data_IF_049286966532
#
_entry.id   IF_049286966532
#
_cell.length_a   1.000
_cell.length_b   1.000
_cell.length_c   1.000
_cell.angle_alpha   90.00
_cell.angle_beta   90.00
_cell.angle_gamma   90.00
#
_symmetry.space_group_name_H-M   'P 1'
#
loop_
_entity.id
_entity.type
_entity.pdbx_description
1 polymer ?
#
# COMPACT_ATOMS: atom_id res chain seq x y z
N UNK A 1 4.64 63.38 -28.34
CA UNK A 1 3.75 62.97 -29.61
C UNK A 1 3.40 61.56 -28.96
N UNK A 2 2.04 61.11 -28.87
CA UNK A 2 1.44 59.97 -29.00
C UNK A 2 1.52 59.10 -27.69
N UNK A 3 0.03 59.44 -27.11
CA UNK A 3 -1.01 58.28 -26.08
C UNK A 3 -1.20 57.05 -26.85
N UNK A 4 -1.21 56.39 -26.00
CA UNK A 4 -2.69 55.30 -25.99
C UNK A 4 -2.29 53.98 -25.27
N UNK A 5 -3.51 54.07 -24.42
CA UNK A 5 -4.16 52.72 -23.67
C UNK A 5 -3.48 51.74 -23.15
N UNK A 6 -4.16 50.79 -22.14
CA UNK A 6 -3.87 49.58 -21.12
C UNK A 6 -3.95 48.19 -21.92
N UNK A 7 -3.65 47.22 -20.92
CA UNK A 7 -4.66 46.33 -20.35
C UNK A 7 -4.11 45.49 -19.25
N UNK A 8 -5.08 45.17 -18.28
CA UNK A 8 -5.16 43.80 -17.05
C UNK A 8 -4.56 42.90 -17.55
N UNK A 9 -3.34 42.47 -16.28
CA UNK A 9 -2.52 41.35 -16.54
C UNK A 9 -1.54 40.99 -15.22
N UNK A 10 -2.63 40.04 -14.28
CA UNK A 10 -2.10 38.93 -13.36
C UNK A 10 -0.94 39.57 -12.81
N UNK A 11 -1.49 39.78 -11.11
CA UNK A 11 0.13 39.45 -10.72
C UNK A 11 0.33 37.90 -10.28
N UNK A 12 1.22 37.08 -10.84
CA UNK A 12 1.21 35.92 -10.86
C UNK A 12 3.05 36.42 -9.51
N UNK A 13 2.87 35.99 -8.46
CA UNK A 13 3.83 36.00 -7.11
C UNK A 13 4.57 34.70 -7.77
N UNK A 14 5.85 34.57 -8.48
CA UNK A 14 6.99 33.59 -8.96
C UNK A 14 7.16 33.69 -7.21
N UNK A 15 6.78 32.74 -6.38
CA UNK A 15 7.03 32.59 -4.67
C UNK A 15 8.19 31.20 -5.41
N UNK A 16 9.79 31.62 -5.16
CA UNK A 16 10.71 31.02 -5.85
C UNK A 16 10.55 29.15 -5.02
N UNK A 17 10.38 28.12 -5.87
CA UNK A 17 10.41 26.86 -5.42
C UNK A 17 11.84 26.56 -5.44
N UNK A 18 13.10 26.63 -4.01
CA UNK A 18 13.62 26.25 -3.67
C UNK A 18 13.97 24.93 -4.08
N UNK A 19 14.74 24.77 -5.07
CA UNK A 19 15.61 23.11 -5.43
C UNK A 19 16.01 22.32 -3.89
N UNK A 20 15.84 21.34 -3.99
CA UNK A 20 15.72 20.58 -2.81
C UNK A 20 17.54 20.06 -2.90
N UNK A 21 17.59 20.08 -1.33
CA UNK A 21 18.82 19.80 -1.10
C UNK A 21 18.00 18.64 -0.04
N UNK A 22 19.78 17.62 -0.10
CA UNK A 22 19.74 15.96 0.23
C UNK A 22 19.81 16.10 2.21
N UNK A 23 19.08 16.15 2.91
CA UNK A 23 18.93 15.86 4.43
C UNK A 23 18.54 14.55 4.83
N UNK A 24 19.42 13.72 5.82
CA UNK A 24 18.45 12.66 6.15
C UNK A 24 18.59 11.20 5.44
N UNK A 25 18.42 11.00 4.28
CA UNK A 25 18.89 9.67 3.47
C UNK A 25 17.39 9.20 3.25
N UNK A 26 16.20 10.05 3.43
CA UNK A 26 14.68 9.89 2.27
C UNK A 26 14.63 10.63 1.51
N UNK A 27 14.23 10.00 0.26
CA UNK A 27 14.34 10.69 -1.19
C UNK A 27 12.56 11.53 -0.69
N UNK A 28 12.51 12.25 -0.82
CA UNK A 28 11.75 13.23 -1.28
C UNK A 28 11.30 13.94 -2.35
N UNK A 29 11.06 12.87 -3.85
CA UNK A 29 10.58 14.06 -4.76
C UNK A 29 8.87 13.10 -4.70
N UNK A 30 8.16 14.17 -5.54
CA UNK A 30 6.48 13.54 -5.75
C UNK A 30 6.30 12.66 -7.19
N UNK A 31 6.86 12.67 -7.77
CA UNK A 31 7.34 11.61 -8.93
C UNK A 31 8.09 10.24 -8.33
N UNK A 32 8.70 10.17 -7.47
CA UNK A 32 9.32 8.56 -6.80
C UNK A 32 8.13 8.19 -6.37
N UNK A 33 7.36 9.26 -5.55
CA UNK A 33 6.35 8.63 -4.33
C UNK A 33 5.00 7.85 -5.49
N UNK A 34 4.74 8.24 -6.42
CA UNK A 34 3.83 7.62 -7.63
C UNK A 34 4.65 7.04 -8.33
N UNK A 35 5.68 6.44 -8.76
CA UNK A 35 6.13 5.15 -8.93
C UNK A 35 6.59 3.89 -8.48
N UNK A 36 6.27 4.67 -6.66
CA UNK A 36 6.55 3.64 -5.72
C UNK A 36 5.50 2.99 -5.42
N UNK A 37 4.36 3.57 -5.48
CA UNK A 37 2.53 3.28 -4.70
C UNK A 37 2.18 2.25 -5.96
N UNK A 38 1.93 2.28 -7.35
CA UNK A 38 1.74 1.80 -7.99
C UNK A 38 2.24 0.04 -8.17
N UNK A 39 3.44 -0.18 -7.22
CA UNK A 39 3.83 -1.62 -7.75
C UNK A 39 3.57 -2.21 -6.48
N UNK A 40 2.97 -3.76 -7.07
CA UNK A 40 2.20 -4.77 -6.19
C UNK A 40 2.71 -5.96 -6.20
N UNK A 41 2.79 -7.11 -5.17
CA UNK A 41 2.91 -8.08 -5.58
C UNK A 41 1.93 -9.35 -6.05
N UNK A 42 1.98 -10.02 -6.33
CA UNK A 42 0.63 -11.44 -6.66
C UNK A 42 1.24 -12.35 -6.67
N UNK A 43 0.57 -13.25 -6.23
CA UNK A 43 0.54 -14.93 -6.02
C UNK A 43 -0.38 -15.19 -7.18
N UNK A 44 -0.45 -16.72 -7.86
CA UNK A 44 -1.10 -17.49 -8.46
C UNK A 44 -2.23 -17.93 -7.59
N UNK A 45 -3.31 -18.37 -8.36
CA UNK A 45 -4.67 -18.83 -7.10
C UNK A 45 -4.46 -20.18 -7.11
N UNK A 46 -3.27 -20.70 -7.60
CA UNK A 46 -2.86 -22.03 -7.67
C UNK A 46 -1.82 -21.83 -6.27
N UNK A 47 -1.25 -20.77 -5.49
CA UNK A 47 -0.10 -20.54 -4.85
C UNK A 47 0.97 -19.96 -4.84
N UNK A 48 2.03 -19.82 -4.40
CA UNK A 48 3.17 -19.35 -4.50
C UNK A 48 4.16 -20.12 -5.78
N UNK A 49 5.07 -19.14 -6.54
CA UNK A 49 5.78 -20.01 -7.18
C UNK A 49 5.74 -20.61 -8.18
N UNK A 50 3.69 -20.28 -9.08
CA UNK A 50 3.13 -21.17 -10.44
C UNK A 50 3.01 -20.36 -11.25
N UNK A 51 3.62 -18.92 -11.48
CA UNK A 51 3.69 -18.36 -12.71
C UNK A 51 4.84 -18.28 -13.83
N UNK A 52 4.90 -18.99 -14.84
CA UNK A 52 5.65 -18.58 -15.95
C UNK A 52 5.63 -16.85 -16.51
N UNK A 53 6.50 -16.66 -17.28
CA UNK A 53 6.80 -15.68 -17.34
C UNK A 53 5.65 -14.75 -18.17
N UNK A 54 5.15 -15.70 -19.06
CA UNK A 54 3.82 -15.37 -20.08
C UNK A 54 2.40 -15.65 -18.87
N UNK A 55 3.09 -16.11 -17.95
CA UNK A 55 1.33 -16.16 -17.41
C UNK A 55 1.48 -14.71 -16.18
N UNK A 56 2.84 -14.45 -15.77
CA UNK A 56 2.98 -13.55 -15.08
C UNK A 56 2.43 -12.10 -15.51
N UNK A 57 2.88 -12.17 -16.76
CA UNK A 57 2.66 -10.92 -17.66
C UNK A 57 0.97 -10.65 -17.78
N UNK A 58 0.23 -11.61 -17.92
CA UNK A 58 -0.90 -12.06 -18.14
C UNK A 58 -1.58 -11.48 -16.94
N UNK A 59 -1.37 -11.78 -15.89
CA UNK A 59 -2.21 -11.50 -14.17
C UNK A 59 -1.60 -9.58 -14.48
N UNK A 60 -0.86 -9.29 -14.54
CA UNK A 60 -0.04 -7.96 -14.33
C UNK A 60 -1.42 -7.06 -15.63
N UNK A 61 -1.47 -7.37 -16.72
CA UNK A 61 -2.01 -7.07 -17.04
C UNK A 61 -4.19 -7.09 -17.78
N UNK A 62 -4.30 -8.31 -16.84
CA UNK A 62 -5.48 -8.48 -16.64
C UNK A 62 -6.19 -7.19 -15.58
N UNK A 63 -5.38 -7.09 -14.35
CA UNK A 63 -5.82 -5.78 -13.64
C UNK A 63 -4.93 -4.20 -13.61
N UNK A 64 -4.97 -4.39 -15.88
CA UNK A 64 -4.99 -2.87 -16.24
C UNK A 64 -3.22 -3.09 -16.28
N UNK A 65 -2.63 -3.29 -15.28
CA UNK A 65 -1.18 -2.63 -14.86
C UNK A 65 -0.03 -3.64 -16.23
N UNK A 66 1.22 -3.70 -15.66
CA UNK A 66 1.97 -4.22 -16.56
C UNK A 66 3.40 -5.03 -15.53
N UNK A 67 4.33 -5.69 -15.98
CA UNK A 67 5.24 -5.69 -15.21
C UNK A 67 6.04 -5.29 -14.80
N UNK A 68 6.19 -4.84 -13.22
CA UNK A 68 7.18 -3.85 -12.55
C UNK A 68 8.91 -3.48 -12.83
N UNK A 69 9.01 -2.65 -13.04
CA UNK A 69 10.62 -2.46 -13.78
C UNK A 69 10.88 -2.17 -12.16
N UNK A 70 12.74 -3.14 -12.36
CA UNK A 70 13.43 -3.14 -11.13
C UNK A 70 13.48 -1.88 -10.46
N UNK A 71 13.72 -1.11 -11.33
CA UNK A 71 13.84 0.45 -10.33
C UNK A 71 12.62 0.93 -9.72
N UNK A 72 11.23 0.26 -10.28
CA UNK A 72 10.03 0.77 -9.74
C UNK A 72 10.06 -0.57 -8.79
N UNK A 73 10.61 -1.45 -8.32
CA UNK A 73 10.41 -2.15 -7.55
C UNK A 73 11.65 -1.99 -6.26
N UNK A 74 12.73 -1.35 -6.99
CA UNK A 74 13.61 -0.92 -5.83
C UNK A 74 13.00 1.25 -5.23
N UNK A 75 12.08 1.61 -6.03
CA UNK A 75 11.45 2.87 -4.97
C UNK A 75 10.50 2.29 -4.32
N UNK A 76 9.69 1.24 -4.67
CA UNK A 76 8.70 0.72 -3.73
C UNK A 76 9.78 0.42 -2.31
N UNK A 77 10.71 -0.84 -2.22
CA UNK A 77 11.24 -1.14 -1.54
C UNK A 77 11.58 0.73 -0.42
N UNK A 78 12.38 2.08 -1.12
CA UNK A 78 12.92 2.77 -0.59
C UNK A 78 11.70 2.67 0.86
N UNK A 79 10.20 2.83 0.20
CA UNK A 79 8.92 3.48 0.82
C UNK A 79 8.83 2.97 1.64
N UNK A 80 9.17 1.50 2.13
CA UNK A 80 8.60 0.22 2.87
C UNK A 80 8.54 -1.05 2.36
N UNK A 81 8.07 -1.44 1.33
CA UNK A 81 7.42 -2.44 0.56
C UNK A 81 8.55 -3.30 0.30
N UNK A 82 8.40 -4.58 1.23
CA UNK A 82 8.88 -5.25 1.91
C UNK A 82 7.82 -7.02 1.48
N UNK A 83 8.40 -7.52 0.48
CA UNK A 83 7.94 -9.24 0.08
C UNK A 83 9.08 -10.07 0.01
N UNK A 84 8.72 -11.22 1.33
CA UNK A 84 9.77 -12.65 1.06
C UNK A 84 9.56 -13.37 -0.08
N UNK A 85 9.26 -13.14 -1.04
CA UNK A 85 9.06 -13.78 -2.55
C UNK A 85 9.70 -13.35 -3.88
N UNK A 86 10.23 -14.56 -4.07
CA UNK A 86 10.96 -14.20 -5.24
C UNK A 86 9.58 -14.06 -6.59
N UNK A 87 9.61 -13.05 -7.25
CA UNK A 87 8.81 -13.05 -8.24
C UNK A 87 9.51 -11.95 -9.78
N UNK A 88 8.67 -12.54 -11.26
CA UNK A 88 9.23 -11.73 -12.06
C UNK A 88 8.79 -10.20 -11.92
N UNK A 89 9.32 -10.17 -13.26
CA UNK A 89 9.80 -8.65 -12.90
C UNK A 89 9.79 -8.47 -14.69
N UNK A 90 9.63 -6.70 -15.47
CA UNK A 90 10.05 -6.50 -16.77
C UNK A 90 11.60 -7.35 -17.28
N UNK A 91 11.04 -7.68 -18.68
CA UNK A 91 12.32 -7.95 -19.54
C UNK A 91 12.52 -9.69 -19.12
N UNK A 92 12.10 -10.21 -17.87
CA UNK A 92 11.71 -11.51 -17.26
C UNK A 92 13.79 -11.48 -16.38
N UNK A 93 13.25 -10.53 -15.47
CA UNK A 93 14.37 -10.45 -14.53
C UNK A 93 13.70 -10.75 -12.95
N UNK A 94 14.20 -11.76 -12.59
CA UNK A 94 13.70 -12.07 -11.71
C UNK A 94 14.32 -11.38 -10.31
N UNK A 95 13.16 -11.06 -9.22
CA UNK A 95 13.91 -10.56 -7.82
C UNK A 95 12.75 -10.51 -6.61
N UNK A 96 13.30 -9.72 -5.55
CA UNK A 96 12.17 -9.79 -4.39
C UNK A 96 12.86 -8.23 -3.23
N UNK A 97 11.96 -7.42 -2.92
CA UNK A 97 12.56 -6.25 -1.86
C UNK A 97 12.52 -6.51 -0.67
N UNK A 98 13.73 -6.53 -0.29
CA UNK A 98 13.83 -6.16 1.31
C UNK A 98 14.43 -5.13 2.08
N UNK A 99 13.21 -4.71 2.93
CA UNK A 99 13.24 -3.27 3.69
C UNK A 99 14.08 -3.28 5.50
N UNK A 100 14.22 -4.32 5.96
CA UNK A 100 14.71 -5.09 7.01
C UNK A 100 15.45 -5.84 6.91
N UNK A 101 16.86 -6.05 6.97
CA UNK A 101 17.43 -7.50 7.36
C UNK A 101 17.31 -8.45 8.30
N UNK A 102 16.47 -9.74 7.89
CA UNK A 102 16.50 -10.32 9.22
C UNK A 102 17.02 -11.82 8.77
N UNK A 103 16.69 -12.83 9.92
CA UNK A 103 17.24 -14.20 9.50
C UNK A 103 16.65 -15.21 8.65
N UNK A 104 15.29 -14.52 8.51
CA UNK A 104 14.30 -15.69 7.71
C UNK A 104 13.87 -14.49 6.31
N UNK A 105 14.41 -13.87 6.03
CA UNK A 105 14.37 -13.12 4.75
C UNK A 105 15.67 -12.62 4.14
N UNK A 106 16.21 -12.57 2.60
CA UNK A 106 16.90 -11.49 2.17
C UNK A 106 18.41 -12.02 2.74
N UNK A 107 18.46 -13.07 3.20
CA UNK A 107 19.86 -13.74 3.62
C UNK A 107 21.06 -12.56 4.77
N UNK A 108 20.10 -11.48 5.59
CA UNK A 108 20.95 -10.88 5.90
C UNK A 108 21.00 -9.39 4.94
N UNK A 109 20.58 -9.40 3.74
CA UNK A 109 21.11 -8.21 3.04
C UNK A 109 19.37 -7.48 2.76
N UNK A 110 19.40 -6.44 2.87
CA UNK A 110 18.61 -5.00 2.62
C UNK A 110 19.01 -4.81 1.35
N UNK A 111 18.18 -4.67 0.48
CA UNK A 111 17.77 -4.45 -1.25
C UNK A 111 16.88 -5.07 -1.49
N UNK A 112 16.95 -5.22 -3.00
CA UNK A 112 16.30 -5.73 -4.16
C UNK A 112 17.37 -6.91 -3.90
N UNK A 113 16.37 -8.65 -3.66
CA UNK A 113 17.58 -9.71 -3.71
C UNK A 113 17.66 -10.35 -5.38
N UNK A 114 18.18 -9.62 -6.44
CA UNK A 114 18.26 -9.92 -7.67
C UNK A 114 19.20 -11.14 -8.31
N UNK A 115 17.92 -12.43 -8.73
CA UNK A 115 17.96 -13.41 -9.40
C UNK A 115 18.66 -12.90 -10.89
N UNK A 116 18.53 -11.69 -11.14
CA UNK A 116 19.05 -11.60 -12.41
C UNK A 116 17.91 -11.92 -13.90
N UNK A 117 18.13 -11.84 -15.52
CA UNK A 117 17.26 -12.29 -16.19
C UNK A 117 17.43 -13.57 -16.49
N UNK A 118 16.34 -13.95 -16.16
CA UNK A 118 15.95 -15.56 -16.89
C UNK A 118 16.07 -15.88 -18.24
N UNK A 119 16.95 -17.33 -18.82
CA UNK A 119 16.86 -17.75 -19.66
C UNK A 119 15.83 -18.86 -19.94
N UNK A 120 15.47 -19.30 -19.04
CA UNK A 120 14.07 -20.01 -19.60
C UNK A 120 13.36 -19.17 -18.28
N UNK A 121 12.01 -19.29 -19.84
CA UNK A 121 11.12 -18.11 -19.45
C UNK A 121 9.63 -19.27 -18.96
N UNK A 122 10.34 -20.30 -18.64
CA UNK A 122 8.95 -21.66 -18.20
C UNK A 122 9.62 -22.15 -17.01
N UNK A 123 10.35 -21.21 -16.43
CA UNK A 123 10.47 -20.99 -14.62
C UNK A 123 9.25 -20.47 -13.89
N UNK A 124 8.89 -20.86 -12.79
CA UNK A 124 7.75 -20.59 -12.15
C UNK A 124 8.28 -19.67 -10.69
N UNK A 125 7.23 -18.40 -10.68
CA UNK A 125 7.88 -17.24 -9.81
C UNK A 125 6.25 -16.89 -9.57
N UNK A 126 6.28 -15.73 -8.56
CA UNK A 126 5.25 -15.14 -8.37
C UNK A 126 5.61 -13.80 -9.31
N UNK A 127 5.03 -12.63 -8.81
CA UNK A 127 4.91 -11.79 -9.96
C UNK A 127 4.85 -10.42 -8.85
N UNK A 128 5.66 -9.41 -9.63
CA UNK A 128 5.84 -8.08 -9.31
C UNK A 128 5.17 -7.01 -10.47
N UNK A 129 3.75 -5.81 -10.47
CA UNK A 129 3.11 -5.90 -11.21
C UNK A 129 3.13 -4.04 -11.06
N UNK A 130 3.33 -3.38 -11.48
CA UNK A 130 3.39 -1.80 -11.81
C UNK A 130 1.85 -1.09 -12.50
N UNK A 131 1.21 -0.54 -12.01
CA UNK A 131 -0.16 0.00 -12.71
C UNK A 131 -0.11 1.38 -12.36
N UNK A 132 0.52 2.61 -12.57
CA UNK A 132 0.83 3.91 -12.29
C UNK A 132 -0.70 4.42 -12.08
N UNK A 133 -1.27 3.85 -12.55
CA UNK A 133 -2.78 4.18 -12.33
C UNK A 133 -4.00 2.95 -11.56
N UNK A 134 -2.96 2.50 -10.69
CA UNK A 134 -3.09 1.37 -9.97
C UNK A 134 -4.46 1.28 -9.54
N UNK A 135 -5.70 0.89 -10.13
CA UNK A 135 -7.23 1.19 -10.27
C UNK A 135 -7.62 0.28 -8.80
N UNK A 136 -6.64 0.23 -7.93
CA UNK A 136 -6.68 -0.36 -6.29
C UNK A 136 -6.60 1.11 -5.79
N UNK A 137 -7.65 1.03 -5.06
CA UNK A 137 -7.69 1.76 -3.74
C UNK A 137 -6.98 1.05 -3.12
N UNK A 138 -6.40 2.16 -2.13
CA UNK A 138 -5.04 1.83 -0.90
C UNK A 138 -4.27 3.50 -1.38
N UNK A 139 -2.89 2.20 -1.17
CA UNK A 139 -1.85 3.68 -1.29
C UNK A 139 -0.78 3.49 -0.13
N UNK A 140 0.18 4.37 -0.18
CA UNK A 140 0.71 4.63 0.94
C UNK A 140 0.57 6.14 1.83
N UNK A 141 0.06 5.93 2.92
CA UNK A 141 -0.22 6.49 3.45
C UNK A 141 0.98 7.78 4.54
N UNK A 142 1.31 8.66 4.71
CA UNK A 142 2.17 9.19 5.92
C UNK A 142 1.76 10.22 6.59
N UNK A 143 0.34 10.72 6.28
CA UNK A 143 -0.06 12.18 7.13
C UNK A 143 0.10 11.61 8.74
N UNK A 144 -0.25 12.15 9.15
CA UNK A 144 -0.44 11.89 11.10
C UNK A 144 -1.74 11.70 11.26
N UNK A 145 -2.78 12.07 10.13
CA UNK A 145 -4.06 11.57 10.23
C UNK A 145 -5.12 11.55 9.54
N UNK A 146 -5.61 10.70 9.02
CA UNK A 146 -6.81 10.47 7.63
C UNK A 146 -7.74 9.28 7.49
N UNK A 147 -8.52 10.05 7.30
CA UNK A 147 -9.84 9.10 7.04
C UNK A 147 -9.84 8.44 6.02
N UNK A 148 -9.73 6.87 5.86
CA UNK A 148 -9.90 5.67 4.81
C UNK A 148 -10.72 5.79 4.41
N UNK A 149 -11.41 5.29 3.37
CA UNK A 149 -12.98 4.74 2.55
C UNK A 149 -12.33 3.64 1.62
N UNK A 150 -13.21 2.54 2.11
CA UNK A 150 -13.65 1.52 0.91
C UNK A 150 -13.67 1.99 -0.76
N UNK A 151 -13.48 1.59 -1.54
CA UNK A 151 -14.00 1.99 -2.93
C UNK A 151 -15.23 2.49 -3.06
N UNK A 152 -15.86 3.17 -3.97
CA UNK A 152 -17.06 3.40 -3.69
C UNK A 152 -17.65 4.31 -2.34
N UNK A 153 -17.67 4.06 -1.70
CA UNK A 153 -18.12 5.05 -0.59
C UNK A 153 -18.36 6.23 -0.65
N UNK A 154 -19.53 6.69 -0.25
CA UNK A 154 -20.81 5.93 0.20
C UNK A 154 -21.27 5.01 -0.57
N UNK A 155 -21.58 4.63 -1.44
CA UNK A 155 -22.29 3.89 -2.38
C UNK A 155 -21.35 2.27 -2.04
N UNK A 156 -22.00 0.87 -2.78
CA UNK A 156 -21.46 -0.17 -2.64
C UNK A 156 -20.16 -0.31 -3.14
N UNK A 157 -19.44 -0.89 -2.67
CA UNK A 157 -18.04 -1.25 -2.78
C UNK A 157 -18.35 -1.83 -4.56
N UNK A 158 -17.04 -2.59 -5.37
CA UNK A 158 -17.48 -3.56 -6.52
C UNK A 158 -16.48 -4.79 -6.32
N UNK A 159 -17.51 -5.62 -7.05
CA UNK A 159 -16.86 -6.62 -6.71
C UNK A 159 -15.46 -7.45 -7.56
N UNK A 160 -14.28 -8.08 -6.75
CA UNK A 160 -12.88 -8.55 -7.58
C UNK A 160 -12.01 -7.67 -7.27
N UNK A 161 -12.19 -6.45 -6.23
CA UNK A 161 -11.62 -5.82 -5.43
C UNK A 161 -10.62 -6.30 -4.63
N UNK A 162 -8.94 -5.64 -4.51
CA UNK A 162 -7.69 -6.23 -3.71
C UNK A 162 -7.43 -4.33 -3.25
N UNK A 163 -7.14 -4.44 -2.10
CA UNK A 163 -7.14 -2.32 -1.64
C UNK A 163 -5.87 -2.86 -0.93
N UNK A 164 -4.57 -2.23 -0.91
CA UNK A 164 -4.01 -1.99 0.19
C UNK A 164 -3.46 -0.87 0.98
N UNK A 165 -3.56 -0.39 1.54
CA UNK A 165 -3.63 0.74 2.34
C UNK A 165 -2.52 0.41 3.31
N UNK A 166 -1.17 1.17 3.16
CA UNK A 166 0.22 1.26 4.13
C UNK A 166 0.53 2.24 4.69
N UNK A 167 -0.24 2.18 6.47
CA UNK A 167 0.14 3.48 6.99
C UNK A 167 1.48 3.33 7.48
N UNK A 168 2.34 4.74 7.35
CA UNK A 168 3.61 5.08 8.00
C UNK A 168 3.61 6.11 8.73
N UNK A 169 3.63 6.28 10.19
CA UNK A 169 3.55 7.69 10.58
C UNK A 169 4.96 7.60 11.42
N UNK A 170 5.28 8.87 12.34
CA UNK A 170 6.67 8.90 12.59
C UNK A 170 7.23 8.03 13.80
N UNK A 171 8.42 7.89 13.31
CA UNK A 171 8.99 7.02 14.25
C UNK A 171 8.89 7.10 16.06
N UNK A 172 9.07 6.07 16.50
CA UNK A 172 8.30 6.09 18.48
C UNK A 172 7.27 6.49 18.50
N UNK A 173 6.10 6.58 17.24
CA UNK A 173 4.70 7.40 17.64
C UNK A 173 4.04 5.69 17.17
N UNK A 174 3.15 5.45 17.43
CA UNK A 174 1.90 4.29 17.24
C UNK A 174 0.63 4.89 16.26
N UNK A 175 -0.31 3.62 15.77
CA UNK A 175 -1.40 4.25 14.78
C UNK A 175 -2.37 3.82 15.61
N UNK A 176 -3.32 4.71 15.74
CA UNK A 176 -4.76 4.15 16.03
C UNK A 176 -5.41 3.95 15.59
N UNK A 177 -5.89 3.26 14.87
CA UNK A 177 -6.85 2.96 14.21
C UNK A 177 -8.49 2.88 14.69
N UNK A 178 -9.61 3.55 14.21
CA UNK A 178 -10.77 3.75 14.50
C UNK A 178 -11.88 3.54 13.74
N UNK A 179 -13.01 2.81 13.68
CA UNK A 179 -13.71 2.49 13.10
C UNK A 179 -14.85 3.43 12.59
N UNK A 180 -15.62 3.90 11.59
CA UNK A 180 -16.69 5.10 11.82
C UNK A 180 -17.94 4.77 11.14
N UNK A 181 -17.59 3.65 10.45
CA UNK A 181 -18.75 2.80 9.72
C UNK A 181 -18.28 1.55 9.13
N UNK A 182 -19.19 0.39 9.30
CA UNK A 182 -18.36 -0.59 8.44
C UNK A 182 -19.71 -1.80 7.96
N UNK A 183 -19.87 -2.39 6.90
CA UNK A 183 -20.86 -2.69 6.03
C UNK A 183 -20.51 -3.66 5.19
N UNK A 184 -19.64 -5.00 5.45
CA UNK A 184 -19.02 -6.03 4.19
C UNK A 184 -20.06 -7.16 4.22
N UNK A 185 -19.92 -7.89 3.35
CA UNK A 185 -20.81 -8.84 3.13
C UNK A 185 -20.27 -10.34 4.22
N UNK A 186 -21.06 -10.27 4.95
CA UNK A 186 -21.76 -11.08 6.20
C UNK A 186 -21.42 -12.82 5.91
N UNK A 187 -20.28 -13.60 6.25
CA UNK A 187 -20.10 -15.00 6.21
C UNK A 187 -19.27 -15.24 7.51
N UNK A 188 -19.59 -16.20 7.97
CA UNK A 188 -19.08 -17.47 9.33
C UNK A 188 -17.83 -16.77 9.43
N UNK A 189 -16.86 -17.02 8.10
CA UNK A 189 -14.89 -16.80 8.35
C UNK A 189 -14.77 -15.53 7.58
N UNK A 190 -15.67 -15.18 7.51
CA UNK A 190 -15.11 -13.56 6.51
C UNK A 190 -14.78 -14.31 5.09
N UNK A 191 -14.38 -15.05 4.82
CA UNK A 191 -13.80 -15.69 3.64
C UNK A 191 -14.33 -14.98 2.32
N UNK A 192 -15.33 -14.56 2.19
CA UNK A 192 -15.83 -13.92 0.92
C UNK A 192 -15.12 -12.77 1.14
N UNK A 193 -15.69 -11.66 1.09
CA UNK A 193 -15.53 -10.04 1.51
C UNK A 193 -15.00 -10.10 3.34
N UNK A 194 -13.78 -9.34 3.22
CA UNK A 194 -13.38 -8.79 4.20
C UNK A 194 -12.25 -7.89 4.20
N UNK A 195 -11.94 -7.29 5.74
CA UNK A 195 -11.35 -6.13 5.46
C UNK A 195 -10.02 -6.81 6.33
N UNK A 196 -8.56 -7.50 6.30
CA UNK A 196 -7.93 -7.70 7.12
C UNK A 196 -6.98 -6.67 7.92
N UNK A 197 -6.47 -6.69 9.09
CA UNK A 197 -5.64 -5.62 9.52
C UNK A 197 -4.23 -6.31 10.44
N UNK A 198 -2.95 -5.56 9.88
CA UNK A 198 -1.93 -6.13 9.70
C UNK A 198 -0.91 -4.87 10.81
N UNK A 199 -0.39 -5.63 11.96
CA UNK A 199 0.33 -4.42 12.79
C UNK A 199 1.99 -4.59 12.53
N UNK A 200 1.74 -4.74 11.08
CA UNK A 200 3.26 -4.28 10.34
C UNK A 200 3.13 -3.91 9.09
N UNK A 201 4.16 -3.62 7.98
CA UNK A 201 4.30 -2.97 6.88
C UNK A 201 4.15 -4.16 5.81
N UNK A 202 3.79 -5.36 5.37
CA UNK A 202 3.67 -6.39 4.96
C UNK A 202 2.09 -7.14 5.44
N UNK A 203 1.30 -7.99 4.34
CA UNK A 203 0.46 -8.63 4.90
C UNK A 203 0.82 -10.49 5.42
N UNK A 204 2.05 -10.64 5.63
CA UNK A 204 2.61 -11.95 5.50
C UNK A 204 2.34 -12.05 7.34
N UNK A 205 3.26 -10.89 8.08
CA UNK A 205 3.58 -10.91 9.55
C UNK A 205 2.51 -10.09 10.54
N UNK A 206 2.26 -10.15 11.80
CA UNK A 206 1.24 -9.42 12.57
C UNK A 206 0.24 -8.78 12.06
N UNK A 207 -0.56 -10.24 11.70
CA UNK A 207 -1.73 -10.05 11.44
C UNK A 207 -2.44 -9.80 12.84
N UNK A 208 -3.53 -9.42 12.87
CA UNK A 208 -4.50 -8.71 13.59
C UNK A 208 -5.92 -9.29 14.09
N UNK A 209 -6.23 -8.89 12.80
CA UNK A 209 -7.88 -9.92 12.52
C UNK A 209 -8.34 -9.87 11.22
N UNK A 210 -9.73 -10.55 11.35
CA UNK A 210 -10.23 -10.56 9.55
C UNK A 210 -11.90 -10.12 10.08
N UNK A 211 -12.11 -9.46 9.07
CA UNK A 211 -13.66 -8.52 9.86
C UNK A 211 -14.20 -8.39 8.72
N UNK A 212 -15.64 -8.84 8.75
CA UNK A 212 -16.77 -8.60 7.49
C UNK A 212 -17.87 -8.62 8.53
N UNK A 213 -19.12 -8.16 7.90
CA UNK A 213 -20.94 -7.82 8.15
C UNK A 213 -20.39 -6.50 8.36
N UNK A 214 -21.43 -6.23 9.39
CA UNK A 214 -21.83 -4.57 9.92
C UNK A 214 -21.76 -4.12 11.25
N UNK A 215 -20.85 -5.00 12.21
CA UNK A 215 -20.44 -4.77 13.41
C UNK A 215 -19.49 -4.03 13.18
N UNK A 216 -19.59 -2.78 13.76
CA UNK A 216 -18.15 -2.06 13.71
C UNK A 216 -16.94 -2.66 14.61
N UNK A 217 -15.79 -3.29 14.04
CA UNK A 217 -14.63 -4.05 14.81
C UNK A 217 -14.26 -2.77 15.98
N UNK A 218 -13.79 -3.64 16.84
CA UNK A 218 -12.85 -2.48 17.85
C UNK A 218 -11.75 -1.87 17.48
N UNK A 219 -11.64 -0.35 18.08
CA UNK A 219 -10.54 -0.26 17.84
C UNK A 219 -9.03 -0.43 18.06
N UNK A 220 -7.94 -0.29 17.11
CA UNK A 220 -6.81 -0.50 17.60
C UNK A 220 -6.20 -0.13 17.50
N UNK A 221 -4.88 0.19 18.01
CA UNK A 221 -3.77 0.86 18.54
C UNK A 221 -2.71 -0.38 18.09
N UNK A 222 -1.62 0.35 16.88
CA UNK A 222 -0.56 -0.77 17.12
C UNK A 222 0.78 -0.70 17.81
N UNK A 223 1.86 -1.68 17.51
CA UNK A 223 2.53 -1.65 18.35
C UNK A 223 3.82 -1.26 18.10
N UNK A 224 4.06 -0.71 16.80
CA UNK A 224 5.12 0.35 15.68
C UNK A 224 4.43 1.22 15.43
N UNK A 225 5.40 2.15 14.37
CA UNK A 225 5.12 3.31 13.85
C UNK A 225 4.35 2.57 11.95
N UNK A 226 4.17 1.43 11.98
CA UNK A 226 3.51 0.97 10.68
C UNK A 226 2.54 0.44 10.89
N UNK A 227 1.00 0.21 9.88
CA UNK A 227 0.03 -0.86 9.55
C UNK A 227 -0.49 -1.46 8.52
N UNK A 228 -0.82 -2.08 8.22
CA UNK A 228 -1.31 -2.27 6.72
C UNK A 228 -3.02 -3.10 7.10
N UNK A 229 -4.00 -2.40 5.84
CA UNK A 229 -5.01 -3.01 6.18
C UNK A 229 -4.94 -3.41 4.59
N UNK A 230 -6.12 -4.46 4.67
CA UNK A 230 -5.69 -4.98 3.18
C UNK A 230 -7.51 -5.34 3.05
N UNK A 231 -8.29 -4.77 2.40
CA UNK A 231 -9.60 -5.13 1.91
C UNK A 231 -9.67 -6.19 0.62
N UNK A 232 -10.51 -7.15 0.48
CA UNK A 232 -11.06 -7.78 -0.54
C UNK A 232 -12.39 -8.30 -0.84
N UNK A 233 -12.44 -8.29 -2.07
CA UNK A 233 -14.01 -8.67 -2.13
C UNK A 233 -13.86 -9.69 -3.33
N UNK A 234 -15.03 -10.61 -3.15
CA UNK A 234 -15.25 -11.81 -3.92
C UNK A 234 -15.70 -11.34 -5.74
N UNK A 235 -16.29 -12.90 -6.13
CA UNK A 235 -16.85 -12.24 -7.46
C UNK A 235 -18.26 -11.70 -7.36
N UNK A 236 -19.11 -11.88 -6.33
CA UNK A 236 -20.59 -11.48 -6.12
C UNK A 236 -20.64 -11.01 -4.80
N UNK A 237 -21.71 -10.11 -4.15
CA UNK A 237 -22.27 -9.78 -2.95
C UNK A 237 -21.32 -8.58 -2.72
N UNK A 238 -21.99 -7.18 -2.62
CA UNK A 238 -21.82 -6.32 -2.32
C UNK A 238 -22.48 -5.58 -1.27
N UNK A 239 -21.35 -4.70 -0.51
CA UNK A 239 -22.24 -3.95 0.70
C UNK A 239 -21.61 -2.35 0.87
N UNK A 240 -22.24 -2.14 1.57
CA UNK A 240 -21.77 -0.35 1.94
C UNK A 240 -19.94 0.01 2.09
N UNK A 241 -19.62 -1.14 2.56
CA UNK A 241 -18.02 -0.96 2.52
C UNK A 241 -17.12 -0.04 3.95
N UNK A 242 -16.85 0.28 4.26
CA UNK A 242 -16.09 0.75 5.69
C UNK A 242 -15.56 2.45 4.93
N UNK A 243 -15.67 3.36 6.28
CA UNK A 243 -14.98 4.21 6.85
C UNK A 243 -14.20 4.12 7.76
N UNK A 244 -13.45 4.29 8.27
CA UNK A 244 -12.54 4.42 9.23
C UNK A 244 -10.87 5.22 9.16
N UNK A 245 -10.78 6.07 10.35
CA UNK A 245 -10.14 7.12 10.49
C UNK A 245 -8.69 6.17 11.58
N UNK A 246 -7.24 7.17 10.81
CA UNK A 246 -6.44 6.63 11.81
C UNK A 246 -5.59 7.67 12.30
N UNK A 247 -4.38 7.72 13.30
CA UNK A 247 -4.23 8.98 13.89
C UNK A 247 -2.64 8.39 14.63
N UNK A 248 -1.82 9.49 14.23
CA UNK A 248 -0.68 9.00 14.94
C UNK A 248 -0.79 9.81 16.45
N UNK A 249 -0.15 8.73 17.55
CA UNK A 249 -0.08 8.74 18.69
C UNK A 249 1.28 9.16 19.12
N UNK A 250 1.16 9.78 19.64
CA UNK A 250 2.96 9.90 20.87
C UNK A 250 2.77 9.30 21.91
N UNK A 251 3.44 8.92 22.84
CA UNK A 251 3.34 8.28 24.21
C UNK A 251 2.40 8.98 25.27
N UNK A 252 2.50 10.06 25.30
CA UNK A 252 1.68 10.93 25.94
C UNK A 252 0.12 10.69 25.57
N UNK A 253 0.07 10.73 24.73
CA UNK A 253 -1.47 10.96 24.21
C UNK A 253 -1.93 9.01 24.19
N UNK A 254 -0.74 8.28 24.25
CA UNK A 254 -1.54 6.62 24.77
C UNK A 254 -1.33 6.20 25.92
N UNK A 255 -1.05 6.97 26.89
CA UNK A 255 -1.42 6.67 28.49
C UNK A 255 -2.70 7.51 28.02
N UNK A 256 -3.23 8.42 27.90
CA UNK A 256 -4.15 9.06 28.27
C UNK A 256 -5.48 8.23 27.18
N UNK A 257 -5.30 7.57 26.09
CA UNK A 257 -6.22 6.37 25.58
C UNK A 257 -6.43 5.39 26.42
N UNK A 258 -4.89 4.90 26.96
CA UNK A 258 -5.33 3.68 27.55
C UNK A 258 -5.50 3.56 28.71
N UNK A 259 -5.96 4.89 30.06
CA UNK A 259 -6.45 5.64 30.88
C UNK A 259 -8.00 5.49 30.81
N UNK A 260 -8.76 6.33 29.47
CA UNK A 260 -9.90 6.14 29.46
C UNK A 260 -10.57 4.53 28.96
N UNK A 261 -9.72 3.76 28.83
CA UNK A 261 -9.99 2.43 28.41
C UNK A 261 -10.64 1.42 30.05
N UNK A 262 -10.36 1.94 30.81
CA UNK A 262 -10.56 1.45 32.17
C UNK A 262 -11.28 1.97 32.83
N UNK A 263 -11.86 3.28 32.66
CA UNK A 263 -13.31 3.97 33.16
C UNK A 263 -14.66 3.30 33.01
#
# INVERSE_FOLDING_TARGET
MRALTAVFGVLIVLKETEAWGYKNGILHNSIWLEQAAGVYHRESRKGRYQLTYKEAKAVCNFEGGTLATFDQLEAARQIGFHVCAAGWLDKGRVGYPIVKAGSNCGFGKVGIIDYGYRLNKSERWDVYCYNPVAKECGGVHTDPEKVLVSPGYPDEYQDEQICYWHIRVRFGHRIRLHFLDFDIEEDTDCLSDHLEIYDSYDDVSGFVGRYCGDQLPDDFISTGNVMTLKFLSDSSVTAGGFKLQYISVNSSQLFDLLADSFS
#
